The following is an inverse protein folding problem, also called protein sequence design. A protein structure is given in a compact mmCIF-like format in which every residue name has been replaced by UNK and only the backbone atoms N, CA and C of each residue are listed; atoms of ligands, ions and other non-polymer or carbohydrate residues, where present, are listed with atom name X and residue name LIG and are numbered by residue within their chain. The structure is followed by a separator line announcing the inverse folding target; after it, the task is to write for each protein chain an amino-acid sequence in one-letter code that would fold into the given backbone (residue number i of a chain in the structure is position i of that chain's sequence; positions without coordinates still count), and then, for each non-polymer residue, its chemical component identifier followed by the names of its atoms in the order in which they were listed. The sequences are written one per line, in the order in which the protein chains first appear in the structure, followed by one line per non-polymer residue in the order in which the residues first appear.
data_IF_522767411976
#
_entry.id   IF_522767411976
#
_cell.length_a   1.000
_cell.length_b   1.000
_cell.length_c   1.000
_cell.angle_alpha   90.00
_cell.angle_beta   90.00
_cell.angle_gamma   90.00
#
_symmetry.space_group_name_H-M   'P 1'
#
loop_
_entity.id
_entity.type
_entity.pdbx_description
1 polymer ?
#
# COMPACT_ATOMS: atom_id res chain seq x y z
N UNK A 1 -21.12 12.04 -53.03
CA UNK A 1 -20.14 10.51 -52.45
C UNK A 1 -20.48 10.58 -51.47
N UNK A 2 -20.54 8.90 -50.59
CA UNK A 2 -21.11 8.97 -49.35
C UNK A 2 -19.76 7.95 -48.71
N UNK A 3 -19.67 9.01 -47.33
CA UNK A 3 -18.18 8.81 -46.60
C UNK A 3 -18.57 7.78 -45.59
N UNK A 4 -18.57 6.28 -45.92
CA UNK A 4 -18.95 5.23 -44.81
C UNK A 4 -18.41 4.42 -44.82
N UNK A 5 -17.71 4.31 -43.88
CA UNK A 5 -16.87 3.19 -43.05
C UNK A 5 -15.92 2.72 -41.95
N UNK A 6 -15.77 3.48 -40.66
CA UNK A 6 -15.16 3.62 -39.75
C UNK A 6 -15.97 2.87 -38.73
N UNK A 7 -15.70 1.26 -38.98
CA UNK A 7 -16.13 0.27 -37.74
C UNK A 7 -15.94 0.48 -36.10
N UNK A 8 -17.43 1.00 -35.88
CA UNK A 8 -17.19 1.22 -34.61
C UNK A 8 -16.01 0.46 -33.69
N UNK A 9 -15.96 -0.57 -33.66
CA UNK A 9 -14.64 -1.46 -33.49
C UNK A 9 -13.06 -0.80 -33.46
N UNK A 10 -13.25 -0.55 -34.95
CA UNK A 10 -11.66 0.35 -34.94
C UNK A 10 -12.07 1.72 -34.27
N UNK A 11 -12.48 2.82 -33.94
CA UNK A 11 -12.71 3.61 -33.62
C UNK A 11 -12.56 2.99 -32.21
N UNK A 12 -13.12 2.08 -31.12
CA UNK A 12 -13.00 1.86 -29.91
C UNK A 12 -11.47 1.27 -29.84
N UNK A 13 -10.87 0.70 -30.66
CA UNK A 13 -9.47 -0.15 -30.65
C UNK A 13 -8.52 1.44 -30.80
N UNK A 14 -8.17 2.70 -31.83
CA UNK A 14 -8.03 3.61 -31.55
C UNK A 14 -7.90 4.81 -30.72
N UNK A 15 -9.49 4.80 -30.05
CA UNK A 15 -9.82 5.73 -28.51
C UNK A 15 -9.27 5.28 -27.74
N UNK A 16 -9.21 3.58 -27.52
CA UNK A 16 -8.20 2.61 -26.50
C UNK A 16 -6.80 3.05 -26.18
N UNK A 17 -6.11 3.02 -27.61
CA UNK A 17 -4.81 3.14 -27.74
C UNK A 17 -4.29 4.30 -27.37
N UNK A 18 -5.01 5.76 -27.61
CA UNK A 18 -4.84 6.74 -27.35
C UNK A 18 -4.73 7.29 -26.21
N UNK A 19 -5.72 6.78 -25.77
CA UNK A 19 -6.63 6.66 -23.61
C UNK A 19 -5.12 5.78 -23.12
N UNK A 20 -5.04 4.61 -23.68
CA UNK A 20 -3.69 4.20 -22.97
C UNK A 20 -2.30 4.99 -22.78
N UNK A 21 -2.03 5.55 -23.66
CA UNK A 21 -1.37 6.60 -24.06
C UNK A 21 -0.70 7.63 -23.10
N UNK A 22 -1.61 8.40 -23.18
CA UNK A 22 -2.21 9.12 -22.51
C UNK A 22 -2.47 9.26 -20.56
N UNK A 23 -2.47 7.95 -21.16
CA UNK A 23 -2.79 7.34 -19.24
C UNK A 23 -1.39 6.70 -18.86
N UNK A 24 -0.50 6.14 -19.64
CA UNK A 24 0.37 5.62 -19.63
C UNK A 24 1.45 7.10 -19.07
N UNK A 25 1.11 8.05 -19.77
CA UNK A 25 1.90 9.55 -19.67
C UNK A 25 1.81 9.82 -18.28
N UNK A 26 -0.12 10.07 -17.54
CA UNK A 26 -0.43 10.40 -16.56
C UNK A 26 0.36 9.47 -15.27
N UNK A 27 0.70 8.61 -15.58
CA UNK A 27 1.32 7.55 -14.51
C UNK A 27 2.96 7.76 -14.38
N UNK A 28 3.67 7.57 -15.12
CA UNK A 28 5.21 8.47 -15.22
C UNK A 28 4.95 9.98 -14.73
N UNK A 29 3.83 10.89 -14.52
CA UNK A 29 4.15 11.66 -13.89
C UNK A 29 3.12 12.25 -12.81
N UNK A 30 2.55 11.01 -12.39
CA UNK A 30 2.23 11.25 -11.27
C UNK A 30 3.61 10.52 -10.28
N UNK A 31 4.22 9.23 -10.91
CA UNK A 31 5.27 8.65 -10.44
C UNK A 31 6.46 9.53 -10.26
N UNK A 32 6.64 10.68 -11.27
CA UNK A 32 7.83 11.37 -10.96
C UNK A 32 7.54 12.79 -10.47
N UNK A 33 5.73 13.07 -9.91
CA UNK A 33 5.42 14.34 -8.92
C UNK A 33 6.04 13.84 -7.37
N UNK A 34 5.73 12.58 -7.46
CA UNK A 34 5.67 11.53 -6.15
C UNK A 34 7.07 11.94 -5.96
N UNK A 35 8.16 11.10 -6.74
CA UNK A 35 9.46 11.40 -6.94
C UNK A 35 10.09 12.65 -6.47
N UNK A 36 9.75 13.80 -7.31
CA UNK A 36 10.08 15.16 -6.65
C UNK A 36 10.00 15.80 -5.52
N UNK A 37 8.31 15.51 -5.08
CA UNK A 37 7.86 15.63 -3.73
C UNK A 37 9.11 15.55 -2.87
N UNK A 38 9.78 14.15 -2.93
CA UNK A 38 10.55 13.10 -1.78
C UNK A 38 12.04 13.50 -2.07
N UNK A 39 12.12 13.99 -3.83
CA UNK A 39 13.26 14.63 -3.48
C UNK A 39 13.89 16.33 -3.08
N UNK A 40 12.42 16.62 -3.14
CA UNK A 40 12.35 18.15 -2.26
C UNK A 40 12.80 17.87 -0.81
N UNK A 41 11.90 16.36 0.01
CA UNK A 41 12.64 16.24 1.17
C UNK A 41 13.88 15.39 1.18
N UNK A 42 14.44 15.07 0.49
CA UNK A 42 16.00 14.19 0.62
C UNK A 42 16.94 14.94 0.96
N UNK A 43 17.78 15.00 1.57
CA UNK A 43 19.44 14.51 1.59
C UNK A 43 19.80 13.49 1.27
N UNK A 44 21.10 14.68 0.15
CA UNK A 44 21.95 13.22 -0.65
C UNK A 44 21.12 12.02 -1.28
N UNK A 45 20.06 12.67 -1.85
CA UNK A 45 19.31 11.40 -2.00
C UNK A 45 18.36 9.93 -1.26
N UNK A 46 18.14 10.74 -0.09
CA UNK A 46 17.49 9.57 1.25
C UNK A 46 16.75 10.53 1.67
N UNK A 47 15.92 9.59 2.39
CA UNK A 47 14.92 10.27 2.95
C UNK A 47 15.44 10.71 4.52
N UNK A 48 14.90 11.57 5.31
CA UNK A 48 15.13 11.64 6.81
C UNK A 48 14.83 10.94 7.52
N UNK A 49 13.78 9.94 6.98
CA UNK A 49 13.38 9.52 8.28
C UNK A 49 13.40 7.37 7.75
N UNK A 50 13.81 6.63 8.68
CA UNK A 50 13.70 5.34 8.20
C UNK A 50 12.12 4.67 8.29
N UNK A 51 11.89 4.08 7.13
CA UNK A 51 10.59 3.61 7.25
C UNK A 51 10.47 1.67 7.24
N UNK A 52 9.63 1.02 8.11
CA UNK A 52 9.25 -0.13 7.76
C UNK A 52 7.99 -0.26 7.24
N UNK A 53 7.16 -1.14 6.54
CA UNK A 53 6.20 -1.70 6.44
C UNK A 53 6.38 -2.71 6.99
N UNK A 54 4.44 -3.17 7.78
CA UNK A 54 4.62 -4.45 8.43
C UNK A 54 3.28 -4.69 7.71
N UNK A 55 2.73 -5.70 6.75
CA UNK A 55 1.81 -6.39 6.15
C UNK A 55 1.03 -6.50 7.56
N UNK A 56 -0.56 -6.62 7.91
CA UNK A 56 -0.92 -7.05 8.94
C UNK A 56 -0.78 -8.92 9.11
N UNK A 57 -1.62 -9.74 10.58
CA UNK A 57 -1.19 -10.59 10.33
C UNK A 57 -2.32 -11.33 9.77
N UNK A 58 -2.14 -12.44 9.40
CA UNK A 58 -3.23 -13.07 9.62
C UNK A 58 -5.12 -13.36 9.72
N UNK A 59 -5.84 -13.20 8.87
CA UNK A 59 -7.44 -12.34 9.13
C UNK A 59 -8.59 -13.50 9.09
N UNK A 60 -9.37 -13.57 9.71
CA UNK A 60 -10.45 -14.28 9.36
C UNK A 60 -10.77 -13.96 8.08
N UNK A 61 -10.87 -13.26 7.18
CA UNK A 61 -11.08 -12.80 5.88
C UNK A 61 -10.07 -14.00 5.17
N UNK A 62 -8.57 -13.76 5.69
CA UNK A 62 -7.92 -14.31 5.02
C UNK A 62 -8.06 -16.33 4.89
N UNK A 63 -8.33 -16.36 6.45
CA UNK A 63 -8.78 -18.18 6.43
C UNK A 63 -9.67 -18.23 5.64
N UNK A 64 -10.97 -17.42 5.72
CA UNK A 64 -12.16 -18.22 5.06
C UNK A 64 -11.56 -17.16 3.10
N UNK A 65 -10.70 -16.91 2.82
CA UNK A 65 -10.44 -16.79 1.54
C UNK A 65 -11.28 -15.87 0.80
N UNK A 66 -11.64 -14.83 1.35
CA UNK A 66 -12.71 -13.58 0.86
C UNK A 66 -11.77 -12.31 0.15
N UNK A 67 -11.96 -11.60 -0.32
CA UNK A 67 -11.32 -10.32 -0.32
C UNK A 67 -12.78 -9.20 0.31
N UNK A 68 -11.70 -8.32 1.34
CA UNK A 68 -12.30 -7.21 2.27
C UNK A 68 -11.56 -5.97 2.68
N UNK A 69 -11.82 -5.19 1.35
CA UNK A 69 -11.19 -4.14 1.10
C UNK A 69 -12.18 -2.92 1.51
N UNK A 70 -14.04 -3.26 1.47
CA UNK A 70 -15.00 -2.38 1.46
C UNK A 70 -14.76 -1.26 3.13
N UNK A 71 -14.35 -0.34 3.61
CA UNK A 71 -14.63 0.00 4.67
C UNK A 71 -15.64 -0.01 5.44
N UNK A 72 -16.98 -0.32 5.22
CA UNK A 72 -18.24 -0.29 5.92
C UNK A 72 -18.02 -1.30 6.48
N UNK A 73 -17.48 -2.43 5.78
CA UNK A 73 -16.95 -3.64 6.74
C UNK A 73 -15.43 -4.18 7.46
N UNK A 74 -15.07 -3.41 6.57
CA UNK A 74 -13.14 -4.33 7.01
C UNK A 74 -12.63 -3.28 8.57
N UNK A 75 -13.79 -2.01 8.33
CA UNK A 75 -13.21 -1.47 9.97
C UNK A 75 -13.90 -2.03 10.84
N UNK A 76 -14.91 -2.73 10.90
CA UNK A 76 -15.26 -3.30 12.11
C UNK A 76 -15.51 -4.78 11.97
N UNK A 77 -14.95 -5.52 10.79
CA UNK A 77 -15.08 -6.94 10.76
C UNK A 77 -14.10 -7.38 10.30
N UNK A 78 -13.50 -8.90 10.40
CA UNK A 78 -12.34 -9.61 9.91
C UNK A 78 -11.38 -9.21 10.52
N UNK A 79 -11.07 -9.38 11.55
CA UNK A 79 -10.19 -9.14 12.76
C UNK A 79 -8.93 -10.01 12.53
N UNK A 80 -7.83 -9.97 13.20
CA UNK A 80 -6.44 -11.34 12.99
C UNK A 80 -7.28 -12.64 13.57
N UNK A 81 -6.70 -13.49 12.94
CA UNK A 81 -7.17 -14.90 13.58
C UNK A 81 -6.00 -15.32 14.64
N UNK A 82 -6.27 -16.12 15.44
CA UNK A 82 -5.38 -16.57 16.77
C UNK A 82 -3.85 -16.44 16.41
N UNK A 83 -3.58 -17.00 15.18
CA UNK A 83 -2.03 -17.30 14.12
C UNK A 83 -2.05 -15.79 13.87
N UNK A 84 -3.23 -14.71 13.48
CA UNK A 84 -2.83 -13.72 13.14
C UNK A 84 -2.18 -12.62 14.21
N UNK A 85 -2.55 -13.13 15.30
CA UNK A 85 -2.17 -12.27 16.57
C UNK A 85 -0.72 -12.60 17.10
N UNK A 86 -0.57 -13.77 17.02
CA UNK A 86 0.37 -14.30 16.97
C UNK A 86 1.75 -13.81 16.64
N UNK A 87 1.47 -13.64 15.00
CA UNK A 87 2.43 -13.01 13.65
C UNK A 87 2.42 -11.68 14.27
N UNK A 88 0.73 -10.84 15.16
CA UNK A 88 1.56 -9.47 15.09
C UNK A 88 2.38 -9.71 16.45
N UNK A 89 2.42 -10.22 17.43
CA UNK A 89 3.32 -10.40 18.75
C UNK A 89 5.00 -10.66 17.92
N UNK A 90 5.09 -11.72 17.21
CA UNK A 90 6.29 -11.78 16.42
C UNK A 90 7.26 -10.24 15.68
N UNK A 91 6.39 -9.44 14.95
CA UNK A 91 6.73 -8.85 14.45
C UNK A 91 7.12 -7.73 15.52
N UNK A 92 6.52 -7.50 16.31
CA UNK A 92 6.33 -6.50 17.30
C UNK A 92 8.29 -7.36 18.31
N UNK A 93 8.31 -8.12 18.42
CA UNK A 93 9.55 -8.71 18.62
C UNK A 93 10.36 -8.33 18.23
N UNK A 94 10.81 -8.52 16.60
CA UNK A 94 11.39 -8.15 15.58
C UNK A 94 11.54 -6.70 15.58
N UNK A 95 10.60 -5.64 15.30
CA UNK A 95 11.31 -4.45 15.73
C UNK A 95 11.66 -4.49 16.92
N UNK A 96 11.30 -4.49 18.49
CA UNK A 96 11.67 -4.08 19.09
C UNK A 96 13.46 -4.76 19.52
N UNK A 97 13.96 -5.67 18.60
CA UNK A 97 15.39 -6.80 18.09
C UNK A 97 16.18 -4.98 17.79
N UNK A 98 15.17 -4.72 16.58
CA UNK A 98 16.07 -4.18 15.59
C UNK A 98 16.58 -2.46 16.44
N UNK A 99 15.45 -2.16 17.38
CA UNK A 99 15.39 -0.56 18.28
C UNK A 99 16.60 -0.56 19.01
N UNK A 100 16.80 -2.09 19.73
CA UNK A 100 17.88 -2.55 20.70
C UNK A 100 19.33 -2.45 20.13
N UNK A 101 19.29 -3.38 19.14
CA UNK A 101 20.78 -3.75 18.33
C UNK A 101 21.14 -2.37 17.79
N UNK A 102 20.66 -1.03 17.39
CA UNK A 102 21.09 0.09 16.67
C UNK A 102 20.46 1.01 18.37
N UNK A 103 20.36 0.88 19.18
CA UNK A 103 20.24 1.93 20.39
C UNK A 103 19.39 3.27 20.21
N UNK A 104 18.08 2.94 19.25
CA UNK A 104 17.53 3.75 19.15
C UNK A 104 16.04 3.41 20.19
N UNK A 105 16.08 5.17 20.78
CA UNK A 105 15.03 5.15 21.81
C UNK A 105 13.39 4.83 21.06
N UNK A 106 12.25 4.38 21.99
CA UNK A 106 11.14 4.34 21.63
C UNK A 106 10.25 5.67 21.44
N UNK A 107 10.72 6.62 22.12
CA UNK A 107 10.43 7.82 21.77
C UNK A 107 10.17 8.39 19.80
N UNK A 108 11.66 7.97 19.60
CA UNK A 108 11.38 8.20 17.74
C UNK A 108 11.12 7.45 16.73
N UNK A 109 9.92 6.21 17.82
CA UNK A 109 9.09 5.41 16.94
C UNK A 109 7.81 5.38 16.45
N UNK A 110 7.40 6.22 15.60
CA UNK A 110 5.85 6.37 15.29
C UNK A 110 5.14 5.27 14.03
N UNK A 111 3.94 5.13 14.98
CA UNK A 111 3.31 4.07 14.43
C UNK A 111 2.27 4.52 13.11
N UNK A 112 1.78 4.39 12.13
CA UNK A 112 1.00 4.55 11.01
C UNK A 112 0.14 3.17 11.01
N UNK A 113 -1.29 2.98 11.16
CA UNK A 113 -2.02 1.82 10.77
C UNK A 113 -3.36 2.44 9.87
N UNK A 114 -3.09 2.12 9.48
CA UNK A 114 -4.72 1.49 8.42
C UNK A 114 -5.75 0.96 9.22
N UNK A 115 -6.86 1.73 9.46
CA UNK A 115 -7.74 1.58 10.49
C UNK A 115 -9.12 -0.01 10.29
N UNK A 116 -8.71 -0.15 9.27
CA UNK A 116 -9.35 -1.68 8.85
C UNK A 116 -8.40 -2.42 10.44
N UNK A 117 -9.79 -3.30 10.78
CA UNK A 117 -9.51 -4.20 11.85
C UNK A 117 -8.20 -4.81 12.25
N UNK A 118 -7.87 -5.74 11.13
CA UNK A 118 -6.80 -6.60 11.13
C UNK A 118 -5.45 -5.46 11.25
N UNK A 119 -5.38 -4.73 10.94
CA UNK A 119 -4.40 -4.12 10.68
C UNK A 119 -4.12 -3.17 12.08
N UNK A 120 -5.24 -2.27 12.44
CA UNK A 120 -5.33 -1.84 13.84
C UNK A 120 -4.98 -2.90 15.09
N UNK A 121 -5.63 -4.01 15.03
CA UNK A 121 -4.96 -4.88 15.69
C UNK A 121 -4.14 -5.49 15.79
N UNK A 122 -3.57 -4.91 14.79
CA UNK A 122 -1.86 -5.75 14.43
C UNK A 122 -0.91 -4.87 15.36
N UNK A 123 -0.83 -3.16 14.80
CA UNK A 123 -0.73 -1.90 14.75
C UNK A 123 -0.94 -1.83 16.62
N UNK A 124 -1.60 -2.56 16.93
CA UNK A 124 -1.94 -1.81 18.95
C UNK A 124 -1.02 -3.39 19.53
N UNK A 125 -0.71 -4.59 19.07
CA UNK A 125 0.10 -5.50 19.51
C UNK A 125 1.27 -5.30 18.76
N UNK A 126 2.02 -4.15 18.13
CA UNK A 126 3.31 -4.32 18.13
C UNK A 126 3.48 -2.69 18.97
N UNK A 127 2.68 -2.00 19.41
CA UNK A 127 2.74 -0.73 20.01
C UNK A 127 3.22 -0.57 21.28
N UNK A 128 1.91 -1.72 21.83
CA UNK A 128 2.10 -2.74 23.27
C UNK A 128 2.99 -3.43 23.88
N UNK A 129 3.52 -4.27 22.77
CA UNK A 129 5.41 -4.86 22.66
C UNK A 129 6.34 -3.84 22.61
N UNK A 130 6.23 -2.35 22.23
CA UNK A 130 7.40 -1.37 21.87
C UNK A 130 7.54 -0.67 23.28
N UNK A 131 5.99 -0.38 24.32
CA UNK A 131 5.81 0.05 24.81
C UNK A 131 6.04 1.14 24.86
N UNK A 132 5.62 1.73 23.57
CA UNK A 132 5.75 3.19 22.71
C UNK A 132 4.54 4.32 23.23
N UNK A 133 5.28 5.40 23.98
CA UNK A 133 4.24 6.47 24.59
C UNK A 133 4.27 7.51 23.25
N UNK A 134 4.39 7.60 22.33
CA UNK A 134 3.75 7.73 21.08
C UNK A 134 2.21 7.44 20.97
N UNK A 135 1.72 8.47 20.28
CA UNK A 135 0.39 8.07 19.72
C UNK A 135 0.39 7.07 18.67
N UNK A 136 -0.37 5.95 18.59
CA UNK A 136 -0.57 5.31 17.41
C UNK A 136 -1.75 5.99 16.38
N UNK A 137 -1.23 6.82 15.31
CA UNK A 137 -2.32 7.15 13.94
C UNK A 137 -2.60 5.92 13.49
N UNK A 138 -4.16 6.49 13.23
CA UNK A 138 -4.74 5.43 12.00
C UNK A 138 -5.21 6.55 10.77
N UNK A 139 -5.07 5.40 9.78
CA UNK A 139 -4.84 6.42 8.52
C UNK A 139 -5.54 5.99 7.21
N UNK A 140 -6.73 6.64 7.21
CA UNK A 140 -7.74 5.93 5.97
C UNK A 140 -7.01 5.55 4.64
N UNK A 141 -5.80 6.67 4.21
CA UNK A 141 -4.98 6.83 2.92
C UNK A 141 -4.03 5.44 2.88
N UNK A 142 -4.13 4.31 3.49
CA UNK A 142 -3.42 2.90 4.12
C UNK A 142 -4.38 1.96 3.98
N UNK A 143 -5.47 2.23 4.09
CA UNK A 143 -6.31 0.89 3.91
C UNK A 143 -6.14 0.30 2.35
N UNK A 144 -6.73 -0.89 2.76
CA UNK A 144 -6.10 -1.90 1.14
C UNK A 144 -6.33 -1.30 0.19
N UNK A 145 -6.48 -1.55 -0.91
CA UNK A 145 -6.78 -1.51 -2.34
C UNK A 145 -8.44 -1.69 -2.65
N UNK A 146 -9.34 -0.77 -3.10
CA UNK A 146 -10.85 -1.04 -3.27
C UNK A 146 -11.01 -2.47 -4.44
N UNK A 147 -11.61 -3.19 -4.39
CA UNK A 147 -11.65 -4.33 -5.35
C UNK A 147 -13.25 -4.35 -5.82
N UNK A 148 -14.22 -2.87 -5.78
CA UNK A 148 -15.23 -3.39 -6.31
C UNK A 148 -16.39 -3.85 -6.26
N UNK A 149 -16.59 -4.97 -7.40
CA UNK A 149 -17.69 -5.48 -7.47
C UNK A 149 -16.99 -6.96 -6.88
N UNK A 150 -15.72 -7.42 -6.46
CA UNK A 150 -15.14 -8.66 -5.65
C UNK A 150 -15.15 -8.43 -4.53
N UNK A 151 -15.79 -7.40 -3.85
CA UNK A 151 -16.05 -7.14 -2.19
C UNK A 151 -16.72 -8.58 -1.59
N UNK A 152 -16.44 -9.29 -0.73
CA UNK A 152 -16.99 -10.42 -0.35
C UNK A 152 -17.13 -11.84 -0.75
N UNK A 153 -15.82 -11.59 -2.34
CA UNK A 153 -15.62 -12.49 -3.24
C UNK A 153 -14.43 -13.36 -3.05
N UNK A 154 -14.05 -14.85 -3.51
CA UNK A 154 -13.38 -14.88 -3.49
C UNK A 154 -11.92 -14.02 -3.57
N UNK A 155 -10.78 -14.34 -3.09
CA UNK A 155 -9.25 -13.99 -3.00
C UNK A 155 -8.92 -13.88 -4.69
N UNK A 156 -9.06 -14.87 -5.10
CA UNK A 156 -8.63 -15.32 -6.27
C UNK A 156 -8.94 -14.11 -7.66
N UNK A 157 -10.25 -13.48 -7.29
CA UNK A 157 -10.24 -12.54 -8.06
C UNK A 157 -9.34 -10.96 -8.48
N UNK A 158 -7.91 -11.09 -7.06
CA UNK A 158 -7.00 -10.22 -7.21
C UNK A 158 -6.25 -10.46 -8.48
N UNK A 159 -6.18 -11.65 -8.76
CA UNK A 159 -5.34 -11.74 -10.17
C UNK A 159 -6.52 -10.92 -11.43
N UNK A 160 -7.82 -11.02 -11.08
CA UNK A 160 -8.32 -10.81 -12.52
C UNK A 160 -8.25 -8.79 -12.62
N UNK A 161 -7.78 -8.73 -11.31
CA UNK A 161 -7.78 -7.01 -11.78
C UNK A 161 -6.08 -6.27 -11.94
N UNK A 162 -5.63 -7.72 -10.86
CA UNK A 162 -3.36 -7.41 -11.21
C UNK A 162 -3.21 -7.85 -12.89
N UNK A 163 -4.11 -8.50 -13.58
CA UNK A 163 -4.35 -8.89 -14.85
C UNK A 163 -4.24 -7.34 -15.67
N UNK A 164 -4.96 -7.01 -15.58
CA UNK A 164 -4.98 -4.92 -15.92
C UNK A 164 -4.23 -3.83 -15.94
N UNK A 165 -3.81 -4.33 -14.29
CA UNK A 165 -3.19 -3.67 -14.07
C UNK A 165 -1.26 -3.32 -14.95
N UNK A 166 -0.79 -4.57 -15.15
CA UNK A 166 0.27 -4.44 -15.87
C UNK A 166 -0.21 -4.15 -16.98
N UNK A 167 -0.99 -3.68 -17.93
CA UNK A 167 -1.42 -3.55 -18.88
C UNK A 167 -1.60 -1.73 -18.42
N UNK A 168 -2.07 -1.42 -17.56
CA UNK A 168 -2.69 0.09 -17.13
C UNK A 168 -2.47 0.63 -15.82
N UNK A 169 -2.00 1.33 -15.49
CA UNK A 169 -2.21 1.35 -13.65
C UNK A 169 -3.15 2.50 -13.35
N UNK A 170 -3.97 3.22 -14.33
CA UNK A 170 -5.48 4.06 -14.58
C UNK A 170 -6.54 3.11 -14.33
N UNK A 171 -6.56 1.88 -14.86
CA UNK A 171 -7.77 1.32 -15.04
C UNK A 171 -8.44 1.12 -13.63
N UNK A 172 -9.86 1.24 -13.68
CA UNK A 172 -11.27 1.52 -12.36
C UNK A 172 -11.58 -0.04 -12.90
N UNK A 173 -10.66 -1.10 -13.98
CA UNK A 173 -11.92 -2.23 -14.54
C UNK A 173 -12.38 -3.04 -13.02
N UNK A 174 -14.14 -3.20 -13.10
CA UNK A 174 -14.61 -3.64 -11.96
C UNK A 174 -14.61 -3.19 -10.72
N UNK A 175 -14.87 -1.76 -11.11
CA UNK A 175 -15.29 -0.45 -10.01
C UNK A 175 -14.16 -0.68 -8.66
N UNK A 176 -12.83 -1.00 -9.27
CA UNK A 176 -11.56 -1.07 -8.30
C UNK A 176 -11.00 0.06 -8.44
N UNK A 177 -10.16 0.44 -7.17
CA UNK A 177 -9.17 1.46 -7.14
C UNK A 177 -8.31 1.32 -8.09
N UNK A 178 -7.61 2.20 -9.23
CA UNK A 178 -6.58 2.32 -9.86
C UNK A 178 -5.46 2.04 -8.99
N UNK A 179 -4.23 1.25 -9.39
CA UNK A 179 -2.70 1.63 -8.90
C UNK A 179 -2.48 2.83 -8.67
N UNK A 180 -2.59 3.61 -9.56
CA UNK A 180 -2.13 5.48 -9.27
C UNK A 180 -2.78 6.16 -8.16
N UNK A 181 -4.29 5.62 -8.19
CA UNK A 181 -5.09 6.07 -6.55
C UNK A 181 -4.37 5.55 -5.65
N UNK A 182 -4.34 4.26 -5.81
CA UNK A 182 -3.98 3.59 -4.26
C UNK A 182 -2.22 4.42 -3.62
N UNK A 183 -1.37 4.35 -5.35
CA UNK A 183 0.00 4.82 -4.77
C UNK A 183 -0.26 6.40 -4.44
N UNK A 184 -0.82 6.92 -4.78
CA UNK A 184 -1.06 8.43 -4.43
C UNK A 184 -1.22 8.77 -3.23
N UNK A 185 -2.51 8.02 -2.29
CA UNK A 185 -2.91 8.40 -1.34
C UNK A 185 -1.94 7.56 -0.51
N UNK A 186 -1.59 6.77 -0.63
CA UNK A 186 -0.43 6.10 -0.01
C UNK A 186 1.17 6.50 0.58
N UNK A 187 1.25 7.53 -0.85
CA UNK A 187 2.34 8.18 -0.66
C UNK A 187 2.23 9.56 0.31
N UNK A 188 0.94 9.91 0.68
CA UNK A 188 0.78 11.37 1.26
C UNK A 188 1.31 10.37 2.91
N UNK A 189 1.25 9.54 3.53
CA UNK A 189 1.69 9.54 4.59
C UNK A 189 3.12 9.16 4.72
N UNK A 190 4.07 9.25 4.03
CA UNK A 190 4.95 9.29 3.43
C UNK A 190 5.53 10.84 3.79
N UNK A 191 5.26 11.23 2.79
CA UNK A 191 5.27 13.09 2.28
C UNK A 191 5.25 13.92 4.02
N UNK A 192 4.00 13.22 4.47
CA UNK A 192 3.28 14.58 5.74
C UNK A 192 4.41 13.47 6.70
N UNK A 193 5.14 12.21 6.91
CA UNK A 193 6.16 12.19 7.98
C UNK A 193 7.20 13.12 7.46
N UNK A 194 7.66 13.34 6.44
CA UNK A 194 9.27 14.02 6.11
C UNK A 194 8.93 15.00 6.73
N UNK A 195 7.73 15.84 6.48
CA UNK A 195 7.85 17.28 6.87
C UNK A 195 7.71 17.67 8.08
N UNK A 196 6.95 16.47 9.04
CA UNK A 196 7.27 16.73 10.31
C UNK A 196 8.26 15.82 11.47
N UNK A 197 8.94 15.29 10.86
CA UNK A 197 10.26 14.16 11.37
C UNK A 197 11.05 14.53 10.74
N UNK A 198 12.44 14.22 11.53
CA UNK A 198 13.57 14.18 11.22
C UNK A 198 14.68 13.21 11.96
N UNK A 199 15.05 12.25 11.28
CA UNK A 199 16.18 10.82 12.12
C UNK A 199 14.95 9.77 12.44
N UNK A 200 13.72 10.22 12.20
CA UNK A 200 13.09 9.43 13.16
C UNK A 200 12.24 7.98 12.65
N UNK A 201 11.61 6.84 13.27
CA UNK A 201 11.30 5.70 12.55
C UNK A 201 9.78 6.05 12.51
N UNK A 202 9.32 5.43 11.00
CA UNK A 202 8.07 5.40 10.55
C UNK A 202 7.37 3.44 10.46
N UNK A 203 6.67 3.12 11.41
CA UNK A 203 6.11 1.56 10.98
C UNK A 203 5.08 2.17 10.16
N UNK A 204 4.63 1.67 9.08
CA UNK A 204 3.34 1.77 8.24
C UNK A 204 2.65 0.02 8.42
N UNK A 205 1.78 -0.02 9.05
CA UNK A 205 0.76 -0.90 9.32
C UNK A 205 -0.42 -1.20 8.45
N UNK A 206 0.19 -2.04 7.03
CA UNK A 206 -1.34 -2.08 6.47
C UNK A 206 -1.73 -3.26 5.50
N UNK A 207 -1.77 -3.22 4.22
CA UNK A 207 -2.27 -4.06 3.48
C UNK A 207 -1.12 -4.92 2.36
N UNK A 208 -1.44 -5.75 2.02
CA UNK A 208 -0.86 -6.71 0.78
C UNK A 208 -0.58 -5.86 -0.63
N UNK A 209 -2.08 -5.38 -0.67
CA UNK A 209 -1.69 -4.64 -2.28
C UNK A 209 -1.20 -3.16 -2.03
N UNK A 210 -1.84 -2.79 -1.01
CA UNK A 210 -1.09 -1.03 -0.61
C UNK A 210 0.42 -1.13 -0.35
N UNK A 211 0.55 -2.29 0.52
CA UNK A 211 2.05 -1.99 0.84
C UNK A 211 3.08 -2.28 -0.81
N UNK A 212 2.80 -3.20 -1.13
CA UNK A 212 3.60 -3.77 -2.63
C UNK A 212 3.23 -2.07 -3.39
N UNK A 213 2.21 -1.87 -3.67
CA UNK A 213 2.16 -0.68 -4.91
C UNK A 213 3.23 0.60 -3.99
N UNK A 214 3.39 0.64 -2.81
CA UNK A 214 4.12 1.82 -2.18
C UNK A 214 5.09 1.54 -1.89
N UNK A 215 5.64 0.31 -2.07
CA UNK A 215 6.97 -0.43 -2.09
C UNK A 215 7.76 0.28 -3.40
N UNK A 216 6.90 -0.17 -4.62
CA UNK A 216 7.30 0.30 -6.24
C UNK A 216 7.49 1.36 -5.98
N UNK A 217 6.75 2.18 -5.78
CA UNK A 217 6.23 3.68 -5.85
C UNK A 217 7.67 4.36 -5.35
N UNK A 218 8.28 3.78 -3.92
CA UNK A 218 9.09 4.81 -3.22
C UNK A 218 10.86 4.16 -3.66
N UNK A 219 10.84 3.00 -3.81
CA UNK A 219 12.30 1.86 -4.20
C UNK A 219 12.71 1.91 -5.63
N UNK A 220 11.50 1.89 -6.07
CA UNK A 220 12.00 1.23 -7.85
C UNK A 220 11.34 2.23 -8.93
N UNK A 221 12.08 2.66 -9.69
CA UNK A 221 11.74 3.74 -10.86
C UNK A 221 11.16 3.28 -12.04
N UNK A 222 10.64 2.09 -11.53
CA UNK A 222 9.52 1.44 -12.43
C UNK A 222 8.27 1.94 -11.73
N UNK A 223 7.06 2.10 -13.14
CA UNK A 223 5.86 2.15 -13.13
C UNK A 223 4.94 1.39 -12.10
N UNK A 224 4.34 1.87 -11.08
CA UNK A 224 3.74 1.18 -10.07
C UNK A 224 2.69 0.21 -10.28
N UNK A 225 2.52 -0.07 -12.11
CA UNK A 225 1.94 -1.55 -12.41
C UNK A 225 2.82 -2.11 -12.72
N UNK A 226 3.93 -2.48 -12.27
CA UNK A 226 4.49 -3.67 -11.66
C UNK A 226 4.81 -4.18 -10.48
N UNK A 227 4.00 -3.70 -9.20
CA UNK A 227 4.09 -3.78 -7.91
C UNK A 227 4.24 -5.36 -7.76
N UNK A 228 3.45 -6.10 -8.49
CA UNK A 228 3.31 -8.10 -8.43
C UNK A 228 4.64 -8.41 -8.99
N UNK A 229 5.68 -7.45 -9.31
CA UNK A 229 7.27 -8.49 -9.91
C UNK A 229 8.25 -8.28 -8.80
N UNK A 230 7.93 -7.88 -7.48
CA UNK A 230 8.58 -8.15 -6.49
C UNK A 230 8.12 -9.30 -5.69
N UNK A 231 9.34 -9.53 -4.44
CA UNK A 231 8.33 -11.05 -3.65
C UNK A 231 7.52 -10.63 -2.97
N UNK A 232 6.22 -11.40 -2.71
CA UNK A 232 5.08 -10.67 -2.10
C UNK A 232 5.21 -10.98 -0.79
N UNK A 233 4.79 -9.86 0.31
CA UNK A 233 5.11 -9.00 1.45
C UNK A 233 4.01 -10.79 2.48
N UNK A 234 4.57 -11.30 3.18
CA UNK A 234 4.22 -12.11 3.87
C UNK A 234 2.97 -11.90 4.81
N UNK A 235 1.92 -12.13 5.74
CA UNK A 235 1.68 -11.42 6.45
C UNK A 235 2.15 -11.25 7.84
N UNK A 236 2.14 -10.25 8.28
CA UNK A 236 3.33 -9.82 9.90
C UNK A 236 4.59 -9.81 9.03
N UNK A 237 5.18 -9.48 8.23
CA UNK A 237 6.35 -9.66 7.68
C UNK A 237 6.72 -8.03 7.64
N UNK A 238 8.08 -8.04 8.40
CA UNK A 238 8.74 -5.94 8.77
C UNK A 238 9.47 -6.33 7.64
N UNK A 239 9.22 -5.41 6.99
CA UNK A 239 10.41 -4.48 5.72
C UNK A 239 10.34 -3.43 5.64
N UNK A 240 11.95 -3.45 6.01
CA UNK A 240 12.53 -1.75 5.69
C UNK A 240 12.93 -1.85 4.33
N UNK A 241 12.51 -0.56 4.23
CA UNK A 241 12.25 0.48 2.66
C UNK A 241 13.94 1.15 2.96
N UNK A 242 14.47 1.15 1.28
CA UNK A 242 15.60 1.50 1.02
C UNK A 242 15.40 2.94 0.22
N UNK A 243 15.29 3.95 1.13
CA UNK A 243 14.82 4.94 0.40
C UNK A 243 15.37 6.53 0.91
#
# INVERSE_FOLDING_TARGET
MNIAGFSPFLALLLWSRVRARAQKRLGVELARKCSKQLEECRKDGKTANTYFLVRHGESEANVVGIISSDPKIGTKKHGLSEKGKEQAAAAGQQLNSFLVENSIPESRVFIHSSDFTRARETAETIHSSLRLENQLYFCEHIRERFFGEFEGKSNKHYDDVWNFDKCDAFHNEFDSESVAEVAQRAFKVVLDFEKQHSDDICVIVAHGDLLQILRTTLEMEFPPAHHRSSPHLTTASVTRLNI
#
